data_IF_200878578216
#
_entry.id   IF_200878578216
#
_cell.length_a   1.000
_cell.length_b   1.000
_cell.length_c   1.000
_cell.angle_alpha   90.00
_cell.angle_beta   90.00
_cell.angle_gamma   90.00
#
_symmetry.space_group_name_H-M   'P 1'
#
loop_
_entity.id
_entity.type
_entity.pdbx_description
1 polymer ?
#
# COMPACT_ATOMS: atom_id res chain seq x y z
N UNK A 1 -3.35 4.90 16.19
CA UNK A 1 -4.54 4.43 16.55
C UNK A 1 -3.90 3.21 17.46
N UNK A 2 -4.82 2.73 18.62
CA UNK A 2 -4.54 1.27 18.98
C UNK A 2 -4.83 0.15 18.26
N UNK A 3 -4.24 -1.23 18.04
CA UNK A 3 -4.94 -2.34 17.17
C UNK A 3 -6.33 -2.28 17.49
N UNK A 4 -7.08 -2.56 18.62
CA UNK A 4 -8.36 -2.91 18.78
C UNK A 4 -9.46 -1.85 18.43
N UNK A 5 -8.99 -0.14 18.38
CA UNK A 5 -9.79 0.91 17.74
C UNK A 5 -9.51 0.73 16.37
N UNK A 6 -8.76 0.19 16.11
CA UNK A 6 -8.19 0.00 14.20
C UNK A 6 -9.32 -0.94 13.67
N UNK A 7 -9.34 -1.86 14.58
CA UNK A 7 -10.43 -3.30 14.18
C UNK A 7 -11.45 -2.70 14.22
N UNK A 8 -11.79 -2.01 15.01
CA UNK A 8 -13.18 -1.40 15.37
C UNK A 8 -13.61 -0.07 14.53
N UNK A 9 -12.73 0.26 13.63
CA UNK A 9 -12.95 1.01 13.01
C UNK A 9 -13.08 0.92 11.21
N UNK A 10 -12.71 -0.39 11.28
CA UNK A 10 -12.38 -1.05 10.06
C UNK A 10 -14.19 -1.67 10.25
N UNK A 11 -14.42 -2.88 10.90
CA UNK A 11 -15.37 -3.25 11.29
C UNK A 11 -16.82 -2.39 11.18
N UNK A 12 -16.61 -0.62 11.33
CA UNK A 12 -17.94 -0.11 11.54
C UNK A 12 -17.56 0.36 10.19
N UNK A 13 -17.05 0.31 9.00
CA UNK A 13 -17.35 1.25 7.99
C UNK A 13 -18.09 0.28 6.63
N UNK A 14 -18.85 0.74 7.22
CA UNK A 14 -19.93 0.05 5.80
C UNK A 14 -19.98 0.51 4.24
N UNK A 15 -19.39 1.44 4.28
CA UNK A 15 -18.75 2.14 3.14
C UNK A 15 -17.53 0.90 2.55
N UNK A 16 -16.78 1.03 3.29
CA UNK A 16 -15.65 0.10 2.90
C UNK A 16 -15.51 -1.16 2.99
N UNK A 17 -17.12 -2.13 3.81
CA UNK A 17 -17.89 -3.29 3.82
C UNK A 17 -17.67 -3.95 2.44
N UNK A 18 -19.09 -2.75 2.08
CA UNK A 18 -20.05 -3.01 0.61
C UNK A 18 -18.74 -2.98 -0.85
N UNK A 19 -17.80 -1.71 -0.69
CA UNK A 19 -16.79 -1.92 -1.54
C UNK A 19 -16.54 -3.09 -1.95
N UNK A 20 -15.47 -3.30 -0.67
CA UNK A 20 -14.74 -4.86 -0.50
C UNK A 20 -15.86 -5.69 -1.05
N UNK A 21 -16.79 -6.18 -0.57
CA UNK A 21 -17.61 -7.56 -1.24
C UNK A 21 -18.13 -7.35 -2.26
N UNK A 22 -18.33 -6.15 -3.08
CA UNK A 22 -18.73 -6.17 -4.67
C UNK A 22 -17.31 -6.30 -5.15
N UNK A 23 -15.87 -5.84 -4.93
CA UNK A 23 -14.99 -6.57 -5.78
C UNK A 23 -14.59 -7.82 -5.31
N UNK A 24 -15.19 -8.77 -4.08
CA UNK A 24 -14.56 -9.55 -4.15
C UNK A 24 -15.84 -10.42 -4.83
N UNK A 25 -17.42 -10.22 -5.01
CA UNK A 25 -18.02 -10.73 -5.71
C UNK A 25 -18.08 -11.05 -7.28
N UNK A 26 -17.51 -9.82 -7.88
CA UNK A 26 -17.27 -9.48 -8.89
C UNK A 26 -15.97 -10.35 -9.64
N UNK A 27 -14.81 -10.34 -8.50
CA UNK A 27 -13.50 -11.30 -9.36
C UNK A 27 -14.27 -12.78 -8.72
N UNK A 28 -15.08 -13.12 -8.10
CA UNK A 28 -15.48 -14.76 -7.77
C UNK A 28 -16.27 -15.44 -9.01
N UNK A 29 -16.63 -13.89 -9.55
CA UNK A 29 -17.70 -14.71 -10.74
C UNK A 29 -17.22 -14.64 -12.18
N UNK A 30 -16.23 -13.82 -11.87
CA UNK A 30 -14.96 -13.90 -13.23
C UNK A 30 -14.59 -14.88 -12.98
N UNK A 31 -13.73 -15.50 -11.61
CA UNK A 31 -13.21 -17.01 -11.76
C UNK A 31 -13.99 -18.45 -11.78
N UNK A 32 -14.77 -18.01 -11.45
CA UNK A 32 -16.37 -19.30 -12.00
C UNK A 32 -16.43 -19.13 -13.17
N UNK A 33 -16.71 -17.93 -14.02
CA UNK A 33 -16.80 -18.49 -15.34
C UNK A 33 -15.92 -18.57 -16.24
N UNK A 34 -14.83 -18.44 -15.49
CA UNK A 34 -13.06 -18.40 -16.11
C UNK A 34 -12.56 -20.28 -16.36
N UNK A 35 -13.01 -20.35 -15.17
CA UNK A 35 -12.69 -21.92 -14.68
C UNK A 35 -14.06 -23.34 -15.12
N UNK A 36 -15.13 -22.84 -14.82
CA UNK A 36 -16.21 -23.34 -14.71
C UNK A 36 -16.04 -23.75 -16.53
N UNK A 37 -15.60 -22.99 -17.76
CA UNK A 37 -15.33 -23.07 -19.31
C UNK A 37 -17.36 -22.94 -19.42
N UNK A 38 -18.29 -22.75 -18.15
CA UNK A 38 -19.48 -22.65 -18.53
C UNK A 38 -19.76 -21.88 -20.08
N UNK A 39 -20.14 -22.49 -21.15
CA UNK A 39 -21.11 -22.22 -22.03
C UNK A 39 -22.48 -22.26 -21.80
N UNK A 40 -23.02 -21.37 -21.42
CA UNK A 40 -24.35 -21.45 -21.04
C UNK A 40 -25.35 -21.79 -22.70
N UNK A 41 -25.55 -23.39 -22.49
CA UNK A 41 -26.32 -24.14 -23.50
C UNK A 41 -27.48 -23.64 -23.14
N UNK A 42 -28.42 -23.39 -24.13
CA UNK A 42 -29.43 -22.98 -24.52
C UNK A 42 -31.27 -23.47 -23.73
N UNK A 43 -31.69 -22.38 -23.39
CA UNK A 43 -33.65 -22.29 -22.42
C UNK A 43 -34.35 -22.34 -23.99
N UNK A 44 -35.54 -23.35 -23.58
CA UNK A 44 -36.45 -23.22 -24.22
C UNK A 44 -37.53 -21.67 -24.41
N UNK A 45 -38.20 -22.02 -25.54
CA UNK A 45 -38.65 -20.66 -26.31
C UNK A 45 -40.05 -19.89 -25.08
N UNK A 46 -39.89 -19.74 -23.66
CA UNK A 46 -41.71 -19.75 -23.34
C UNK A 46 -40.85 -18.40 -21.78
N UNK A 47 -39.73 -18.58 -21.84
CA UNK A 47 -39.08 -17.27 -20.66
C UNK A 47 -38.71 -15.90 -21.03
N UNK A 48 -39.23 -15.05 -21.52
CA UNK A 48 -38.16 -13.74 -21.73
C UNK A 48 -36.45 -13.97 -21.58
N UNK A 49 -35.94 -14.77 -21.05
CA UNK A 49 -34.35 -14.81 -20.63
C UNK A 49 -33.61 -13.91 -21.06
N UNK A 50 -33.03 -12.97 -20.72
CA UNK A 50 -32.15 -12.03 -21.47
C UNK A 50 -30.91 -12.96 -21.48
N UNK A 51 -30.90 -13.16 -22.96
CA UNK A 51 -29.91 -14.58 -23.77
C UNK A 51 -28.23 -13.62 -23.96
N UNK A 52 -27.59 -13.14 -22.73
CA UNK A 52 -25.91 -12.94 -23.64
C UNK A 52 -25.25 -13.79 -24.96
N UNK A 53 -26.02 -13.17 -26.02
CA UNK A 53 -25.69 -13.94 -27.28
C UNK A 53 -24.03 -13.78 -26.83
N UNK A 54 -23.38 -13.14 -26.89
CA UNK A 54 -21.73 -12.73 -26.82
C UNK A 54 -21.15 -12.84 -25.44
N UNK A 55 -21.08 -13.83 -24.70
CA UNK A 55 -21.01 -13.85 -23.60
C UNK A 55 -19.23 -13.75 -24.01
N UNK A 56 -18.30 -13.87 -24.61
CA UNK A 56 -16.95 -12.85 -24.65
C UNK A 56 -17.30 -11.44 -23.68
N UNK A 57 -18.43 -10.44 -24.33
CA UNK A 57 -19.02 -9.08 -24.27
C UNK A 57 -19.38 -9.14 -22.85
N UNK A 58 -19.57 -10.39 -22.03
CA UNK A 58 -19.88 -10.29 -20.67
C UNK A 58 -19.33 -10.27 -19.88
N UNK A 59 -18.03 -11.11 -20.08
CA UNK A 59 -16.57 -11.24 -19.75
C UNK A 59 -16.01 -10.22 -19.82
N UNK A 60 -15.77 -9.22 -20.30
CA UNK A 60 -14.87 -7.47 -20.69
C UNK A 60 -15.60 -6.64 -19.71
N UNK A 61 -17.23 -6.77 -20.09
CA UNK A 61 -18.29 -5.74 -18.82
C UNK A 61 -17.24 -6.05 -17.51
N UNK A 62 -16.95 -7.51 -17.41
CA UNK A 62 -17.14 -8.00 -15.53
C UNK A 62 -15.91 -7.31 -15.32
N UNK A 63 -14.71 -7.70 -16.54
CA UNK A 63 -13.32 -7.30 -16.00
C UNK A 63 -13.22 -5.35 -15.70
N UNK A 64 -14.03 -4.68 -16.48
CA UNK A 64 -14.22 -3.31 -16.70
C UNK A 64 -14.78 -2.89 -15.29
N UNK A 65 -15.63 -4.10 -14.60
CA UNK A 65 -16.52 -4.02 -13.37
C UNK A 65 -15.58 -3.92 -12.09
N UNK A 66 -14.53 -4.81 -12.80
CA UNK A 66 -13.45 -5.10 -11.53
C UNK A 66 -12.35 -4.21 -11.47
N UNK A 67 -12.21 -3.58 -12.67
CA UNK A 67 -11.34 -2.27 -12.42
C UNK A 67 -11.65 -0.91 -11.88
N UNK A 68 -13.39 -1.00 -12.05
CA UNK A 68 -13.43 -0.05 -11.19
C UNK A 68 -13.98 -0.32 -9.90
N UNK A 69 -14.04 -1.16 -9.23
CA UNK A 69 -14.59 -1.79 -8.25
C UNK A 69 -13.19 -1.74 -7.39
N UNK A 70 -12.09 -1.79 -7.82
CA UNK A 70 -10.66 -2.39 -7.63
C UNK A 70 -10.36 -0.63 -7.34
N UNK A 71 -10.65 1.01 -7.91
CA UNK A 71 -10.56 1.66 -7.99
C UNK A 71 -11.11 2.23 -6.60
N UNK A 72 -12.20 2.06 -6.96
CA UNK A 72 -13.56 2.45 -5.47
C UNK A 72 -13.06 1.75 -4.63
N UNK A 73 -12.60 0.45 -4.45
CA UNK A 73 -12.49 -0.11 -3.18
C UNK A 73 -10.69 0.51 -2.53
N UNK A 74 -9.75 1.29 -3.62
CA UNK A 74 -8.69 1.90 -3.10
C UNK A 74 -8.87 3.25 -2.69
N UNK A 75 -9.72 3.47 -3.48
CA UNK A 75 -10.17 5.20 -2.71
C UNK A 75 -10.37 4.93 -1.49
N UNK A 76 -11.89 4.17 -1.20
CA UNK A 76 -12.07 3.57 0.75
C UNK A 76 -10.95 3.57 1.48
N UNK A 77 -9.96 2.38 1.14
CA UNK A 77 -8.96 1.77 1.94
C UNK A 77 -8.18 2.98 2.23
N UNK A 78 -7.69 4.05 1.80
CA UNK A 78 -6.65 4.47 1.52
C UNK A 78 -6.23 4.87 3.35
N UNK A 79 -7.71 5.53 4.18
CA UNK A 79 -6.97 5.98 5.39
C UNK A 79 -6.36 4.74 6.28
N UNK A 80 -7.00 3.45 6.09
CA UNK A 80 -6.61 2.30 6.72
C UNK A 80 -5.30 1.69 6.25
N UNK A 81 -4.69 2.06 4.84
CA UNK A 81 -3.82 1.70 4.49
C UNK A 81 -2.33 2.79 4.95
N UNK A 82 -3.30 4.03 5.11
CA UNK A 82 -1.77 4.79 5.92
C UNK A 82 -1.49 4.85 7.10
N UNK A 83 -2.61 4.44 8.09
CA UNK A 83 -2.55 3.77 9.49
C UNK A 83 -1.63 2.67 8.89
N UNK A 84 -2.05 1.55 8.59
CA UNK A 84 -0.85 0.52 8.47
C UNK A 84 0.87 0.59 8.22
N UNK A 85 0.75 1.39 7.27
CA UNK A 85 2.01 1.99 6.60
C UNK A 85 2.70 2.83 7.78
N UNK A 86 1.92 3.71 8.92
CA UNK A 86 2.41 4.65 9.89
C UNK A 86 2.97 3.65 10.84
N UNK A 87 2.18 2.68 10.86
CA UNK A 87 2.97 1.24 12.09
C UNK A 87 3.99 0.13 11.70
N UNK A 88 3.71 0.18 10.27
CA UNK A 88 5.26 -0.25 9.54
C UNK A 88 6.35 0.22 9.68
N UNK A 89 5.93 1.32 9.19
CA UNK A 89 6.94 2.65 9.60
C UNK A 89 7.88 2.87 10.20
N UNK A 90 6.84 2.89 11.50
CA UNK A 90 7.25 3.29 12.93
C UNK A 90 8.62 1.97 13.12
N UNK A 91 8.28 0.56 12.89
CA UNK A 91 8.71 -0.36 13.24
C UNK A 91 9.85 -0.81 12.07
N UNK A 92 9.95 -0.52 11.23
CA UNK A 92 11.25 -0.47 9.73
C UNK A 92 12.31 1.01 10.63
N UNK A 93 12.14 2.20 10.88
CA UNK A 93 12.93 2.80 11.48
C UNK A 93 13.61 2.77 12.78
N UNK A 94 12.60 1.98 13.34
CA UNK A 94 13.32 1.27 14.43
C UNK A 94 14.48 0.30 14.43
N UNK A 95 14.38 -0.07 13.62
CA UNK A 95 15.21 -1.53 12.75
C UNK A 95 17.05 -1.07 12.99
N UNK A 96 17.56 -0.89 14.42
CA UNK A 96 18.77 -0.64 13.65
C UNK A 96 19.56 -0.47 12.56
N UNK A 97 19.45 -1.81 12.02
CA UNK A 97 20.36 -2.02 10.37
C UNK A 97 19.72 -1.39 9.27
N UNK A 98 18.58 -0.37 9.60
CA UNK A 98 17.94 0.91 8.82
C UNK A 98 18.16 2.06 9.21
N UNK A 99 18.14 2.38 10.66
CA UNK A 99 18.50 3.51 11.01
C UNK A 99 19.09 3.40 12.74
N UNK A 100 19.75 3.91 12.71
CA UNK A 100 20.05 3.95 14.18
C UNK A 100 20.82 5.42 14.58
N UNK A 101 20.65 6.19 15.89
CA UNK A 101 21.23 7.49 15.37
C UNK A 101 22.41 7.60 16.68
N UNK A 102 23.53 6.78 16.82
CA UNK A 102 24.73 7.29 17.87
C UNK A 102 24.66 8.64 18.28
N UNK A 103 24.83 8.74 19.74
CA UNK A 103 24.68 9.76 20.26
C UNK A 103 25.95 10.22 20.75
N UNK A 104 26.94 9.66 20.32
CA UNK A 104 28.53 9.91 20.66
C UNK A 104 28.99 10.29 19.17
N UNK A 105 28.80 9.78 18.31
CA UNK A 105 29.24 10.41 16.87
C UNK A 105 28.27 11.63 16.40
N UNK A 106 27.00 11.80 17.04
CA UNK A 106 26.13 12.70 16.05
C UNK A 106 25.99 12.41 15.09
N UNK A 107 26.12 10.94 14.64
CA UNK A 107 25.82 10.91 12.84
C UNK A 107 24.33 9.53 13.00
N UNK A 108 23.92 9.81 12.03
CA UNK A 108 23.00 8.38 11.34
C UNK A 108 23.77 7.39 10.72
N UNK A 109 23.44 6.07 11.34
CA UNK A 109 24.18 4.67 11.26
C UNK A 109 23.14 3.83 10.69
N UNK A 110 23.59 2.89 9.73
CA UNK A 110 22.85 1.80 8.93
C UNK A 110 22.56 2.08 7.78
N UNK A 111 21.17 1.84 6.81
CA UNK A 111 20.94 1.85 5.71
C UNK A 111 20.97 3.35 5.15
N UNK A 112 19.98 3.91 5.88
CA UNK A 112 19.75 5.19 5.88
C UNK A 112 20.79 6.20 5.89
N UNK A 113 22.33 5.96 6.63
CA UNK A 113 23.55 6.97 6.55
C UNK A 113 24.03 7.10 5.79
N UNK A 114 23.92 6.37 4.39
CA UNK A 114 23.87 6.52 3.13
C UNK A 114 23.38 8.09 2.46
N UNK A 115 21.89 8.18 2.97
CA UNK A 115 21.23 9.10 2.17
C UNK A 115 20.59 10.32 3.24
N UNK A 116 21.37 9.70 4.26
CA UNK A 116 21.11 11.27 5.31
C UNK A 116 22.86 12.30 4.68
N UNK A 117 22.55 13.28 4.26
CA UNK A 117 23.77 14.19 3.81
C UNK A 117 24.24 15.55 5.21
N UNK A 118 23.50 15.18 6.30
CA UNK A 118 23.25 16.63 7.00
C UNK A 118 23.68 15.82 8.58
N UNK A 119 24.18 16.47 9.51
CA UNK A 119 24.81 16.09 10.58
C UNK A 119 24.07 16.33 11.49
N UNK A 120 24.26 15.18 12.57
CA UNK A 120 23.54 15.13 13.46
C UNK A 120 23.64 16.35 14.70
N UNK A 121 24.74 16.22 15.01
CA UNK A 121 25.16 17.98 15.60
C UNK A 121 23.97 19.34 15.57
N UNK A 122 24.02 19.35 13.93
CA UNK A 122 22.98 20.18 13.54
C UNK A 122 21.55 20.73 13.51
N UNK A 123 21.21 19.13 13.79
CA UNK A 123 19.66 18.46 13.59
C UNK A 123 19.51 17.36 14.15
N UNK A 124 19.06 18.05 15.67
CA UNK A 124 18.87 17.47 16.34
C UNK A 124 17.88 16.27 16.92
N UNK A 125 16.67 16.57 15.67
CA UNK A 125 15.37 16.04 15.71
C UNK A 125 15.82 14.70 15.02
N UNK A 126 17.06 14.03 14.26
CA UNK A 126 17.25 13.10 13.69
C UNK A 126 16.95 11.76 14.58
N UNK A 127 16.95 12.22 15.70
CA UNK A 127 16.94 11.27 16.94
C UNK A 127 15.56 10.41 17.34
N UNK A 128 14.66 11.43 16.17
CA UNK A 128 13.17 10.85 16.29
C UNK A 128 12.52 11.04 14.79
N UNK A 129 13.54 10.67 14.14
CA UNK A 129 12.58 10.50 12.46
C UNK A 129 11.31 9.76 12.29
N UNK A 130 10.50 10.33 11.13
CA UNK A 130 9.50 9.21 10.69
C UNK A 130 9.96 9.04 9.40
N UNK A 131 9.69 8.09 9.17
CA UNK A 131 9.25 7.23 7.81
C UNK A 131 8.39 8.10 6.81
N UNK A 132 8.10 8.09 6.22
CA UNK A 132 7.00 8.76 5.38
C UNK A 132 6.90 8.70 4.08
N UNK A 133 5.77 8.02 3.07
CA UNK A 133 5.35 7.81 1.85
C UNK A 133 4.27 9.39 1.21
N UNK A 134 4.94 9.93 0.07
CA UNK A 134 4.64 11.00 0.01
C UNK A 134 3.35 10.75 -1.56
N UNK A 135 4.12 9.53 -2.55
CA UNK A 135 3.12 8.40 -3.49
C UNK A 135 3.56 7.52 -3.43
N UNK A 136 3.75 6.33 -4.45
CA UNK A 136 3.44 5.19 -4.68
C UNK A 136 4.76 4.81 -4.59
N UNK A 137 5.71 5.60 -5.28
CA UNK A 137 7.12 5.11 -5.02
C UNK A 137 8.25 6.14 -4.38
N UNK A 138 7.29 7.46 -3.89
CA UNK A 138 7.98 7.78 -3.74
C UNK A 138 8.29 7.79 -1.84
N UNK A 139 9.48 8.28 -1.35
CA UNK A 139 9.61 8.37 0.25
C UNK A 139 10.59 9.35 0.69
N UNK A 140 10.53 9.74 2.18
CA UNK A 140 10.91 10.60 2.66
C UNK A 140 10.78 10.11 4.15
N UNK A 141 12.32 10.84 4.50
CA UNK A 141 12.70 10.98 6.22
C UNK A 141 12.26 12.37 6.78
N UNK A 142 11.07 12.41 7.58
CA UNK A 142 10.58 13.92 7.88
C UNK A 142 11.46 13.37 9.40
N UNK A 143 11.75 14.74 9.97
CA UNK A 143 12.46 15.21 11.52
C UNK A 143 11.84 16.08 11.91
N UNK A 144 11.68 16.89 13.37
CA UNK A 144 11.51 18.19 13.82
C UNK A 144 12.92 18.92 13.81
N UNK A 145 12.84 20.24 13.41
CA UNK A 145 13.67 21.27 13.03
C UNK A 145 13.50 22.83 13.29
N UNK A 146 13.97 23.19 14.63
CA UNK A 146 14.10 24.34 15.29
C UNK A 146 14.82 25.59 13.83
N UNK A 147 14.52 26.75 13.76
CA UNK A 147 15.37 27.53 13.48
C UNK A 147 14.92 28.92 13.68
N UNK A 148 15.75 29.90 14.19
CA UNK A 148 16.00 31.15 14.71
C UNK A 148 15.16 31.85 13.78
N UNK A 149 14.12 32.41 14.06
CA UNK A 149 13.60 33.75 13.17
C UNK A 149 14.04 35.20 14.05
N UNK A 150 14.75 36.45 13.20
CA UNK A 150 14.73 37.44 13.91
C UNK A 150 13.55 38.33 14.11
N UNK A 151 12.51 38.05 13.21
CA UNK A 151 11.14 38.81 13.99
C UNK A 151 10.00 37.88 14.53
N UNK A 152 10.04 36.35 14.53
CA UNK A 152 9.36 35.55 15.05
C UNK A 152 9.88 34.53 16.14
N UNK A 153 11.20 34.42 16.88
CA UNK A 153 11.71 33.91 17.72
C UNK A 153 12.15 32.48 17.18
N UNK A 154 12.11 31.41 17.89
CA UNK A 154 12.13 29.80 17.66
C UNK A 154 11.28 29.04 17.18
N UNK A 155 11.10 29.20 15.61
CA UNK A 155 10.20 28.26 14.81
C UNK A 155 10.40 26.80 14.61
N UNK A 156 9.41 25.99 14.85
CA UNK A 156 9.30 24.65 15.26
C UNK A 156 8.66 24.01 13.64
N UNK A 157 9.49 23.30 12.75
CA UNK A 157 8.96 22.95 11.64
C UNK A 157 9.55 21.25 11.31
N UNK A 158 8.69 20.84 10.40
CA UNK A 158 9.64 19.57 9.86
C UNK A 158 10.63 19.65 8.58
N UNK A 159 11.54 19.61 8.34
CA UNK A 159 12.30 19.11 7.52
C UNK A 159 12.16 18.02 7.02
N UNK A 160 12.32 17.80 5.87
CA UNK A 160 12.40 15.99 4.51
C UNK A 160 13.16 16.38 4.04
N UNK A 161 14.28 14.77 4.16
CA UNK A 161 15.29 14.48 3.18
C UNK A 161 14.79 13.45 2.42
N UNK A 162 14.69 13.65 1.22
CA UNK A 162 14.29 12.86 -0.09
C UNK A 162 14.71 11.75 -0.59
N UNK A 163 14.31 10.64 -0.13
CA UNK A 163 14.70 9.22 -0.59
C UNK A 163 14.99 8.94 -1.95
N UNK A 164 14.38 9.16 -2.96
CA UNK A 164 14.48 9.39 -3.99
C UNK A 164 15.47 10.34 -4.94
N UNK A 165 16.23 11.27 -4.09
CA UNK A 165 16.61 12.13 -4.61
C UNK A 165 18.51 11.28 -4.44
N UNK A 166 18.95 10.45 -5.52
CA UNK A 166 20.19 9.58 -5.44
C UNK A 166 21.42 10.93 -5.86
N UNK A 167 22.68 9.78 -5.15
CA UNK A 167 24.32 10.88 -4.58
C UNK A 167 24.98 10.07 -5.07
N UNK A 168 26.50 10.36 -4.78
CA UNK A 168 27.64 9.39 -4.46
C UNK A 168 27.43 8.34 -3.72
N UNK A 169 26.75 8.44 -2.74
CA UNK A 169 26.53 7.61 -1.26
C UNK A 169 25.52 6.56 -1.87
N UNK A 170 24.66 7.51 -1.47
CA UNK A 170 22.85 6.95 -1.86
C UNK A 170 22.54 6.22 -3.56
N UNK A 171 22.55 5.13 -3.82
CA UNK A 171 22.64 4.89 -5.14
C UNK A 171 20.95 4.38 -5.55
N UNK A 172 20.80 4.17 -6.16
CA UNK A 172 19.18 3.74 -7.11
C UNK A 172 19.17 1.74 -6.27
N UNK A 173 20.41 1.30 -6.46
CA UNK A 173 20.25 -0.09 -5.79
C UNK A 173 19.97 0.35 -4.37
N UNK A 174 20.63 0.64 -3.41
CA UNK A 174 20.28 1.02 -1.84
C UNK A 174 18.85 1.79 -2.27
N UNK A 175 18.60 2.45 -2.88
CA UNK A 175 16.56 2.58 -2.54
C UNK A 175 16.20 1.52 -2.89
N UNK A 176 16.12 0.60 -3.79
CA UNK A 176 15.57 -0.69 -4.67
C UNK A 176 15.76 -1.83 -3.09
N UNK A 177 16.52 -1.23 -2.51
CA UNK A 177 17.10 -2.51 -1.38
C UNK A 177 16.08 -2.22 0.08
N UNK A 178 16.11 -1.03 -0.11
CA UNK A 178 15.01 -0.41 1.01
C UNK A 178 13.61 -0.34 1.01
N UNK A 179 13.08 -0.78 -0.20
CA UNK A 179 12.07 -1.00 -1.02
C UNK A 179 11.64 -2.26 -0.91
N UNK A 180 12.57 -3.51 -0.92
CA UNK A 180 12.71 -4.64 -0.32
C UNK A 180 12.53 -5.27 0.69
N UNK A 181 13.35 -4.31 1.87
CA UNK A 181 13.11 -4.86 3.43
C UNK A 181 12.03 -3.87 3.10
N UNK A 182 11.18 -2.82 3.21
CA UNK A 182 9.60 -2.44 3.45
C UNK A 182 8.67 -3.62 3.06
N UNK A 183 8.88 -4.21 1.57
CA UNK A 183 7.97 -5.37 1.23
C UNK A 183 7.93 -6.47 2.23
N UNK A 184 9.45 -6.68 2.61
CA UNK A 184 9.49 -7.89 3.69
C UNK A 184 8.53 -7.50 4.64
N UNK A 185 9.07 -6.60 5.49
CA UNK A 185 7.87 -6.01 6.83
C UNK A 185 6.50 -5.93 6.79
N UNK A 186 6.20 -5.84 5.18
CA UNK A 186 4.75 -5.30 5.14
C UNK A 186 4.05 -7.20 4.42
N UNK A 187 5.02 -7.80 3.84
CA UNK A 187 4.75 -9.59 3.90
C UNK A 187 4.45 -10.16 5.03
N UNK A 188 5.26 -9.78 5.62
CA UNK A 188 5.04 -10.60 7.42
C UNK A 188 3.94 -9.82 8.23
N UNK A 189 3.56 -9.15 7.97
CA UNK A 189 2.16 -8.07 8.28
C UNK A 189 1.22 -8.77 7.57
N UNK A 190 1.68 -8.97 6.19
CA UNK A 190 0.66 -9.59 5.49
C UNK A 190 -0.42 -11.21 6.74
N UNK A 191 0.72 -11.77 6.75
CA UNK A 191 0.23 -12.80 7.31
C UNK A 191 0.12 -13.08 8.54
N UNK A 192 0.37 -12.17 9.41
CA UNK A 192 0.59 -11.81 10.79
C UNK A 192 -0.32 -10.85 11.67
N UNK A 193 -1.37 -10.03 10.37
CA UNK A 193 -1.98 -9.66 10.78
C UNK A 193 -3.27 -9.51 10.28
N UNK A 194 -4.51 -9.87 10.80
CA UNK A 194 -5.76 -9.99 10.32
C UNK A 194 -6.32 -8.80 9.15
N UNK A 195 -6.11 -7.86 9.82
CA UNK A 195 -6.53 -6.37 9.45
C UNK A 195 -5.88 -6.06 7.92
N UNK A 196 -4.44 -6.65 8.00
CA UNK A 196 -3.90 -6.36 6.25
C UNK A 196 -4.48 -7.34 5.59
N UNK A 197 -4.80 -8.71 5.97
CA UNK A 197 -5.16 -9.49 4.94
C UNK A 197 -6.62 -9.19 4.60
N UNK A 198 -7.61 -8.48 5.94
CA UNK A 198 -9.09 -8.16 5.30
C UNK A 198 -8.79 -6.75 4.14
N UNK A 199 -8.15 -6.23 4.15
CA UNK A 199 -7.46 -5.35 3.02
C UNK A 199 -7.18 -5.28 1.65
N UNK A 200 -5.83 -6.80 2.07
CA UNK A 200 -4.97 -6.60 0.53
C UNK A 200 -5.92 -8.21 -0.17
N UNK A 201 -6.82 -8.86 0.86
CA UNK A 201 -7.63 -10.48 -0.06
C UNK A 201 -7.98 -10.19 -1.34
N UNK A 202 -8.97 -8.95 -1.21
CA UNK A 202 -9.71 -8.74 -2.58
C UNK A 202 -9.14 -8.02 -3.68
N UNK A 203 -8.29 -7.24 -3.54
CA UNK A 203 -7.05 -7.42 -4.44
C UNK A 203 -6.75 -8.75 -5.14
N UNK A 204 -6.06 -9.55 -3.92
CA UNK A 204 -5.16 -10.26 -4.51
C UNK A 204 -6.21 -11.52 -5.18
N UNK A 205 -7.51 -11.73 -4.94
CA UNK A 205 -8.59 -11.97 -5.90
C UNK A 205 -8.93 -11.86 -7.05
N UNK A 206 -8.79 -10.46 -7.34
CA UNK A 206 -9.46 -9.87 -8.33
C UNK A 206 -7.83 -9.41 -9.28
N UNK A 207 -6.85 -9.50 -9.02
CA UNK A 207 -5.76 -9.77 -9.44
C UNK A 207 -5.57 -11.51 -10.06
N UNK A 208 -5.67 -12.79 -9.69
CA UNK A 208 -5.95 -14.17 -9.73
C UNK A 208 -7.02 -14.03 -11.05
N UNK A 209 -8.26 -13.01 -10.49
CA UNK A 209 -9.19 -13.55 -11.22
C UNK A 209 -8.87 -13.09 -13.19
N UNK A 210 -8.51 -12.19 -12.93
CA UNK A 210 -7.99 -11.27 -14.18
C UNK A 210 -6.62 -12.10 -14.96
N UNK A 211 -5.84 -12.12 -14.42
CA UNK A 211 -4.47 -13.32 -14.25
C UNK A 211 -5.07 -14.54 -14.74
N UNK A 212 -6.25 -15.30 -14.10
CA UNK A 212 -6.78 -16.57 -14.97
C UNK A 212 -7.39 -16.17 -16.28
N UNK A 213 -8.58 -14.59 -16.15
CA UNK A 213 -9.08 -14.82 -17.51
C UNK A 213 -7.59 -14.38 -18.70
N UNK A 214 -7.25 -13.55 -18.69
CA UNK A 214 -5.84 -13.33 -19.16
C UNK A 214 -4.92 -14.43 -20.37
N UNK A 215 -4.55 -15.88 -19.48
CA UNK A 215 -3.84 -16.81 -18.93
C UNK A 215 -4.83 -17.79 -20.03
N UNK A 216 -6.35 -17.64 -20.29
CA UNK A 216 -7.11 -18.65 -20.75
C UNK A 216 -7.33 -18.25 -22.02
N UNK A 217 -7.16 -16.72 -22.25
CA UNK A 217 -7.51 -15.91 -23.47
C UNK A 217 -6.62 -16.42 -24.83
N UNK A 218 -5.52 -15.78 -24.10
CA UNK A 218 -4.09 -15.76 -24.65
C UNK A 218 -2.84 -16.96 -25.25
N UNK A 219 -3.45 -18.20 -24.06
CA UNK A 219 -3.00 -19.98 -24.62
C UNK A 219 -4.26 -20.76 -25.00
#
# INVERSE_FOLDING_TARGET
>A
MNTEDFRKAIDADEGLKSKRRNLFLLSLLLLAIVVSGANIKEASSLVFKIEFTNHENLQWLLIAGIFYSVLRYYAYSEIYRDELFNQWSKKLINDPTIYHYDQQEEEVKGLLEKAVDVWGGDEPGLVEPEYRRIGLLKRVIAYPATQEDPDHGLMYFKRYINLNKYDSKWKRKDFLFLLWIELKYRANAWVAQRETLDLVAPYLLAVAALAAFFYKKFS
#
